data_IF_791412330596
#
_entry.id   IF_791412330596
#
_cell.length_a   1.000
_cell.length_b   1.000
_cell.length_c   1.000
_cell.angle_alpha   90.00
_cell.angle_beta   90.00
_cell.angle_gamma   90.00
#
_symmetry.space_group_name_H-M   'P 1'
#
loop_
_entity.id
_entity.type
_entity.pdbx_description
1 polymer ?
#
# COMPACT_ATOMS: atom_id res chain seq x y z
N UNK A 1 -14.72 13.43 -21.20
CA UNK A 1 -14.97 13.90 -19.63
C UNK A 1 -14.02 15.39 -20.26
N UNK A 2 -13.13 15.51 -19.96
CA UNK A 2 -12.14 16.33 -20.21
C UNK A 2 -12.37 17.33 -21.02
N UNK A 3 -12.40 17.05 -22.46
CA UNK A 3 -12.90 18.06 -23.45
C UNK A 3 -13.99 18.32 -23.21
N UNK A 4 -14.79 17.21 -23.12
CA UNK A 4 -16.23 17.39 -22.82
C UNK A 4 -16.97 18.90 -22.68
N UNK A 5 -15.48 18.94 -21.24
CA UNK A 5 -15.98 20.11 -20.21
C UNK A 5 -15.00 21.20 -20.33
N UNK A 6 -14.19 21.07 -21.11
CA UNK A 6 -13.62 22.36 -21.51
C UNK A 6 -14.58 22.65 -22.85
N UNK A 7 -15.07 22.16 -23.84
CA UNK A 7 -16.06 22.80 -24.53
C UNK A 7 -17.15 23.07 -23.98
N UNK A 8 -17.54 23.10 -22.16
CA UNK A 8 -18.51 23.79 -21.76
C UNK A 8 -19.70 22.96 -21.61
N UNK A 9 -19.68 21.68 -21.72
CA UNK A 9 -20.42 20.61 -21.80
C UNK A 9 -20.86 20.11 -19.99
N UNK A 10 -22.22 20.24 -19.19
CA UNK A 10 -22.59 20.46 -18.30
C UNK A 10 -22.55 18.86 -17.69
N UNK A 11 -22.42 18.66 -16.34
CA UNK A 11 -21.72 17.21 -15.92
C UNK A 11 -23.30 16.23 -16.12
N UNK A 12 -24.31 16.79 -16.38
CA UNK A 12 -25.56 16.01 -16.75
C UNK A 12 -25.64 15.29 -18.52
N UNK A 13 -24.73 16.58 -19.05
CA UNK A 13 -24.45 15.99 -20.56
C UNK A 13 -22.86 14.85 -20.73
N UNK A 14 -21.92 15.54 -19.44
CA UNK A 14 -20.72 14.28 -19.39
C UNK A 14 -21.32 13.23 -18.98
N UNK A 15 -22.06 12.71 -18.22
CA UNK A 15 -23.09 11.71 -18.01
C UNK A 15 -23.96 10.77 -18.79
N UNK A 16 -24.25 11.39 -19.26
CA UNK A 16 -25.17 10.71 -20.96
C UNK A 16 -24.28 10.40 -21.91
N UNK A 17 -22.52 10.48 -21.70
CA UNK A 17 -22.15 10.14 -23.19
C UNK A 17 -21.19 9.01 -22.26
N UNK A 18 -20.54 9.32 -20.92
CA UNK A 18 -20.02 8.66 -20.75
C UNK A 18 -20.44 7.62 -19.74
N UNK A 19 -21.51 7.20 -19.10
CA UNK A 19 -22.36 6.41 -18.57
C UNK A 19 -21.18 6.40 -16.83
N UNK A 20 -20.74 7.27 -16.48
CA UNK A 20 -20.36 7.41 -15.29
C UNK A 20 -21.22 8.44 -14.32
N UNK A 21 -21.03 7.93 -13.28
CA UNK A 21 -22.09 9.04 -12.12
C UNK A 21 -22.01 10.13 -11.66
N UNK A 22 -22.64 11.05 -11.76
CA UNK A 22 -22.83 12.55 -11.20
C UNK A 22 -21.37 13.12 -10.49
N UNK A 23 -21.43 11.88 -9.04
CA UNK A 23 -20.35 11.79 -8.36
C UNK A 23 -18.98 11.77 -8.84
N UNK A 24 -19.17 10.60 -9.74
CA UNK A 24 -17.61 9.97 -10.03
C UNK A 24 -17.35 10.97 -11.25
N UNK A 25 -18.18 11.86 -12.31
CA UNK A 25 -17.70 12.97 -12.98
C UNK A 25 -17.31 14.40 -12.16
N UNK A 26 -17.69 14.40 -11.28
CA UNK A 26 -17.12 15.48 -10.41
C UNK A 26 -15.98 15.06 -9.60
N UNK A 27 -15.54 14.07 -8.73
CA UNK A 27 -14.62 13.92 -8.55
C UNK A 27 -13.46 13.69 -9.43
N UNK A 28 -13.11 13.13 -10.59
CA UNK A 28 -12.47 13.12 -11.38
C UNK A 28 -11.75 14.83 -12.02
N UNK A 29 -13.11 15.48 -12.15
CA UNK A 29 -12.87 16.20 -12.77
C UNK A 29 -12.07 17.14 -11.54
N UNK A 30 -12.60 17.71 -10.75
CA UNK A 30 -11.78 17.77 -9.29
C UNK A 30 -10.04 17.38 -9.01
N UNK A 31 -10.28 16.07 -9.69
CA UNK A 31 -8.89 15.70 -9.40
C UNK A 31 -7.80 16.34 -10.77
N UNK A 32 -8.58 15.90 -11.85
CA UNK A 32 -7.49 16.97 -13.28
C UNK A 32 -7.50 18.14 -12.77
N UNK A 33 -8.20 18.91 -12.27
CA UNK A 33 -7.52 20.31 -12.06
C UNK A 33 -6.73 20.40 -11.10
N UNK A 34 -6.95 19.36 -9.60
CA UNK A 34 -5.92 19.71 -8.67
C UNK A 34 -4.14 19.21 -8.72
N UNK A 35 -4.62 18.51 -9.62
CA UNK A 35 -3.43 17.10 -10.04
C UNK A 35 -2.96 17.02 -11.46
N UNK A 36 -3.43 17.72 -12.85
CA UNK A 36 -3.23 18.14 -13.99
C UNK A 36 -3.31 16.78 -14.53
N UNK A 37 -4.05 16.06 -13.99
CA UNK A 37 -4.39 14.21 -14.94
C UNK A 37 -4.75 13.59 -13.65
N UNK A 38 -4.82 12.46 -14.03
CA UNK A 38 -4.86 11.17 -13.29
C UNK A 38 -3.88 10.63 -12.36
N UNK A 39 -4.09 10.71 -11.86
CA UNK A 39 -2.35 10.12 -10.65
C UNK A 39 -2.51 8.78 -10.74
N UNK A 40 -0.88 8.58 -11.34
CA UNK A 40 -0.04 7.47 -11.70
C UNK A 40 0.10 7.27 -10.37
N UNK A 41 0.43 7.73 -9.54
CA UNK A 41 0.68 7.13 -7.88
C UNK A 41 0.10 6.02 -7.67
N UNK A 42 0.75 4.84 -7.43
CA UNK A 42 0.43 3.88 -7.05
C UNK A 42 -0.39 3.81 -5.74
N UNK A 43 -1.99 2.95 -5.52
CA UNK A 43 -2.06 3.14 -3.96
C UNK A 43 -1.12 2.86 -2.76
N UNK A 44 -0.41 3.58 -2.05
CA UNK A 44 0.34 2.62 -0.62
C UNK A 44 -0.34 1.38 -1.20
N UNK A 45 0.48 0.15 -0.62
CA UNK A 45 -0.07 -1.05 -0.50
C UNK A 45 -0.20 -1.14 0.91
N UNK A 46 -0.71 -2.29 1.64
CA UNK A 46 -0.78 -2.58 3.05
C UNK A 46 0.54 -2.55 3.55
N UNK A 47 0.72 -1.68 5.01
CA UNK A 47 2.05 -2.02 5.59
C UNK A 47 2.30 -3.20 5.59
N UNK A 48 3.86 -3.80 5.95
CA UNK A 48 4.07 -4.49 6.16
C UNK A 48 3.71 -5.45 7.34
N UNK A 49 3.55 -6.81 7.75
CA UNK A 49 3.81 -6.89 9.31
C UNK A 49 5.32 -7.03 9.94
N UNK A 50 6.31 -7.19 9.07
CA UNK A 50 7.79 -6.89 9.31
C UNK A 50 8.26 -6.03 9.03
N UNK A 51 9.25 -5.14 10.03
CA UNK A 51 10.21 -4.27 9.49
C UNK A 51 11.02 -4.68 8.68
N UNK A 52 11.64 -3.53 8.13
CA UNK A 52 13.30 -3.80 7.24
C UNK A 52 14.24 -4.67 8.30
N UNK A 53 14.37 -4.80 9.40
CA UNK A 53 15.70 -4.92 9.80
C UNK A 53 15.35 -6.46 10.23
N UNK A 54 13.72 -6.58 10.59
CA UNK A 54 13.63 -8.06 10.74
C UNK A 54 13.93 -9.24 9.59
N UNK A 55 13.16 -8.57 8.14
CA UNK A 55 13.75 -9.00 7.02
C UNK A 55 15.14 -9.31 6.35
N UNK A 56 15.74 -8.48 7.16
CA UNK A 56 17.14 -7.94 6.50
C UNK A 56 17.83 -9.34 7.39
N UNK A 57 17.38 -9.47 8.92
CA UNK A 57 18.30 -10.99 9.61
C UNK A 57 17.27 -11.82 9.30
N UNK A 58 15.83 -12.29 8.90
CA UNK A 58 15.49 -13.56 8.31
C UNK A 58 16.59 -14.21 7.33
N UNK A 59 16.34 -13.10 6.14
CA UNK A 59 17.26 -13.43 4.68
C UNK A 59 18.93 -13.82 5.27
N UNK A 60 19.54 -13.06 6.19
CA UNK A 60 20.52 -13.73 6.83
C UNK A 60 20.63 -14.90 7.20
N UNK A 61 19.87 -15.28 8.18
CA UNK A 61 19.85 -16.47 8.57
C UNK A 61 19.55 -17.46 8.32
N UNK A 62 18.65 -17.24 6.95
CA UNK A 62 18.32 -17.92 5.69
C UNK A 62 19.14 -18.80 5.17
N UNK A 63 20.83 -18.18 5.07
CA UNK A 63 21.82 -18.19 4.68
C UNK A 63 22.47 -19.82 4.84
N UNK A 64 21.98 -19.85 5.94
CA UNK A 64 22.68 -21.41 7.01
C UNK A 64 21.33 -22.28 6.46
N UNK A 65 21.66 -23.40 5.42
CA UNK A 65 21.41 -24.56 5.34
C UNK A 65 20.78 -25.33 6.42
N UNK A 66 21.07 -25.41 7.28
CA UNK A 66 20.74 -26.02 8.56
C UNK A 66 20.05 -25.42 9.42
N UNK A 67 19.30 -24.08 9.34
CA UNK A 67 18.75 -23.60 9.99
C UNK A 67 17.02 -23.40 8.98
N UNK A 68 15.84 -24.11 9.98
CA UNK A 68 14.50 -24.19 9.35
C UNK A 68 14.23 -23.16 9.23
N UNK A 69 12.98 -22.28 9.04
CA UNK A 69 11.93 -21.28 9.25
C UNK A 69 11.56 -21.43 10.41
N UNK A 70 11.23 -22.34 11.21
CA UNK A 70 11.20 -22.53 12.33
C UNK A 70 12.24 -22.02 13.17
N UNK A 71 13.06 -22.19 13.27
CA UNK A 71 14.56 -21.85 14.36
C UNK A 71 14.64 -20.80 13.92
N UNK A 72 14.58 -20.05 12.97
CA UNK A 72 15.09 -18.63 12.65
C UNK A 72 13.56 -17.98 13.36
N UNK A 73 12.77 -18.45 12.95
CA UNK A 73 11.63 -17.39 13.67
C UNK A 73 11.62 -17.20 15.33
N UNK A 74 11.96 -18.78 15.41
CA UNK A 74 12.27 -18.82 16.94
C UNK A 74 13.13 -17.70 17.69
N UNK A 75 14.58 -17.60 16.67
CA UNK A 75 15.55 -16.76 16.94
C UNK A 75 15.26 -15.18 17.08
N UNK A 76 14.46 -14.91 15.69
CA UNK A 76 14.59 -13.62 15.65
C UNK A 76 12.93 -13.39 16.83
N UNK A 77 12.48 -14.10 16.85
CA UNK A 77 11.06 -13.75 17.72
C UNK A 77 11.36 -13.81 19.19
N UNK A 78 12.47 -13.89 19.98
CA UNK A 78 12.69 -14.18 21.16
C UNK A 78 13.05 -12.74 21.79
N UNK A 79 12.14 -12.58 22.75
CA UNK A 79 12.44 -11.24 23.41
C UNK A 79 13.56 -10.81 24.15
N UNK A 80 14.34 -12.14 24.47
CA UNK A 80 15.76 -11.83 25.02
C UNK A 80 16.72 -11.02 23.62
N UNK A 81 16.27 -11.52 22.18
CA UNK A 81 17.05 -10.66 21.40
C UNK A 81 17.25 -9.44 21.11
N UNK A 82 18.35 -8.47 21.02
CA UNK A 82 18.12 -7.21 21.26
C UNK A 82 16.99 -6.95 19.60
N UNK A 83 17.82 -7.57 18.66
CA UNK A 83 17.24 -7.35 17.66
C UNK A 83 15.60 -7.80 16.99
N UNK A 84 14.89 -8.05 17.95
CA UNK A 84 13.50 -8.36 18.12
C UNK A 84 12.96 -6.85 18.78
N UNK A 85 13.23 -6.49 19.81
CA UNK A 85 13.08 -5.08 20.43
C UNK A 85 13.28 -4.08 19.60
N UNK A 86 14.53 -4.40 18.86
CA UNK A 86 14.76 -3.38 17.65
C UNK A 86 14.32 -3.27 16.84
N UNK A 87 13.66 -4.42 16.43
CA UNK A 87 12.54 -4.42 15.02
C UNK A 87 11.36 -4.08 15.05
N UNK A 88 10.51 -3.30 16.14
CA UNK A 88 9.34 -2.81 16.68
C UNK A 88 8.31 -4.01 16.24
N UNK A 89 8.71 -5.22 16.07
CA UNK A 89 7.23 -5.97 15.29
C UNK A 89 6.71 -6.52 16.94
N UNK A 90 5.01 -5.81 16.64
CA UNK A 90 4.10 -6.04 17.43
C UNK A 90 3.37 -7.20 16.50
N UNK A 91 3.89 -8.45 17.30
CA UNK A 91 2.75 -9.83 17.18
C UNK A 91 1.75 -9.68 18.10
N UNK A 92 0.84 -9.53 17.46
CA UNK A 92 -0.45 -9.70 18.55
C UNK A 92 -0.39 -11.45 18.60
N UNK A 93 -0.36 -11.47 19.58
CA UNK A 93 -0.49 -13.03 20.04
C UNK A 93 -2.06 -13.58 19.69
N UNK A 94 -2.24 -14.18 18.47
CA UNK A 94 -3.64 -14.81 18.11
C UNK A 94 -3.78 -15.91 19.40
N UNK A 95 -4.63 -15.63 20.13
CA UNK A 95 -5.34 -16.95 21.15
C UNK A 95 -6.25 -17.86 20.28
#
# INVERSE_FOLDING_TARGET
>A
IVNGRAQGQTILGLRKQSNISESGISKFLQVWVDQGGVPKVPKPGSPHSTSRLFDRNALRQSANPRLTAVDIARELCDPQNPLFVLSGVGFKQLD
#
